data_IF_144805312304
#
_entry.id   IF_144805312304
#
_cell.length_a   1.000
_cell.length_b   1.000
_cell.length_c   1.000
_cell.angle_alpha   90.00
_cell.angle_beta   90.00
_cell.angle_gamma   90.00
#
_symmetry.space_group_name_H-M   'P 1'
#
loop_
_entity.id
_entity.type
_entity.pdbx_description
1 polymer ?
#
# COMPACT_ATOMS: atom_id res chain seq x y z
N UNK A 1 1.15 4.09 -11.99
CA UNK A 1 1.55 3.36 -10.49
C UNK A 1 3.24 3.72 -10.53
N UNK A 2 4.03 3.87 -11.23
CA UNK A 2 5.94 4.16 -10.61
C UNK A 2 5.63 5.89 -10.21
N UNK A 3 4.92 6.66 -10.91
CA UNK A 3 4.93 8.33 -10.80
C UNK A 3 4.29 7.93 -9.63
N UNK A 4 3.25 7.05 -8.87
CA UNK A 4 2.74 7.76 -8.29
C UNK A 4 3.29 7.24 -6.36
N UNK A 5 4.22 5.85 -7.08
CA UNK A 5 5.27 5.34 -6.01
C UNK A 5 6.17 6.75 -5.60
N UNK A 6 6.72 7.61 -6.89
CA UNK A 6 8.22 8.35 -6.37
C UNK A 6 7.30 9.67 -6.20
N UNK A 7 6.23 9.84 -6.09
CA UNK A 7 5.52 11.26 -5.20
C UNK A 7 5.08 10.35 -3.84
N UNK A 8 4.89 9.53 -3.78
CA UNK A 8 5.01 8.90 -2.50
C UNK A 8 6.47 8.76 -1.81
N UNK A 9 7.32 8.59 -2.15
CA UNK A 9 8.85 8.56 -1.52
C UNK A 9 9.30 10.28 -1.67
N UNK A 10 8.99 11.21 -2.30
CA UNK A 10 9.13 12.89 -2.11
C UNK A 10 8.51 13.26 -1.08
N UNK A 11 7.04 12.98 -1.21
CA UNK A 11 6.43 13.95 0.23
C UNK A 11 6.58 12.85 1.36
N UNK A 12 7.10 11.45 1.02
CA UNK A 12 8.02 11.05 2.78
C UNK A 12 9.03 11.72 2.97
N UNK A 13 9.77 11.99 1.97
CA UNK A 13 11.15 12.47 2.31
C UNK A 13 10.64 14.20 2.62
N UNK A 14 9.78 14.73 2.23
CA UNK A 14 9.85 16.07 2.63
C UNK A 14 9.00 16.21 4.12
N UNK A 15 8.35 15.17 4.09
CA UNK A 15 7.96 15.20 5.72
C UNK A 15 8.35 14.56 6.52
N UNK A 16 9.32 13.96 6.32
CA UNK A 16 10.59 13.34 7.20
C UNK A 16 10.78 14.41 8.35
N UNK A 17 11.55 15.30 8.02
CA UNK A 17 12.23 16.19 8.36
C UNK A 17 11.25 17.19 9.32
N UNK A 18 10.14 17.87 9.23
CA UNK A 18 9.42 18.68 9.77
C UNK A 18 8.59 18.00 10.75
N UNK A 19 8.13 16.76 10.65
CA UNK A 19 7.65 15.54 11.56
C UNK A 19 8.70 15.70 12.91
N UNK A 20 9.79 15.70 12.63
CA UNK A 20 11.03 15.32 13.63
C UNK A 20 11.70 16.90 14.38
N UNK A 21 11.02 17.79 13.76
CA UNK A 21 11.30 18.75 14.11
C UNK A 21 10.19 19.96 14.67
N UNK A 22 9.02 19.20 14.98
CA UNK A 22 7.57 20.01 14.44
C UNK A 22 7.50 20.98 15.97
N UNK A 23 7.67 22.41 16.22
CA UNK A 23 7.70 22.76 17.05
C UNK A 23 5.71 23.14 17.55
N UNK A 24 4.94 22.26 17.13
CA UNK A 24 3.82 22.58 17.42
C UNK A 24 2.85 23.78 16.79
N UNK A 25 1.49 23.82 16.52
CA UNK A 25 0.58 25.24 16.07
C UNK A 25 0.36 25.28 14.66
N UNK A 26 -1.13 26.18 13.99
CA UNK A 26 -0.96 25.79 12.55
C UNK A 26 -0.07 26.35 11.69
N UNK A 27 0.64 27.05 11.91
CA UNK A 27 1.95 27.40 11.07
C UNK A 27 2.51 25.91 10.33
N UNK A 28 2.79 24.99 11.19
CA UNK A 28 3.46 23.49 10.83
C UNK A 28 2.64 22.92 9.95
N UNK A 29 1.26 22.93 9.74
CA UNK A 29 0.74 22.12 8.99
C UNK A 29 0.50 22.43 7.80
N UNK A 30 1.18 23.75 7.16
CA UNK A 30 1.18 24.36 5.76
C UNK A 30 2.13 23.92 5.38
N UNK A 31 3.13 23.47 6.20
CA UNK A 31 4.53 23.10 5.74
C UNK A 31 4.72 21.68 5.53
N UNK A 32 3.67 20.99 5.98
CA UNK A 32 3.71 19.61 5.65
C UNK A 32 2.65 19.12 4.69
N UNK A 33 2.19 20.19 4.22
CA UNK A 33 0.54 20.37 3.28
C UNK A 33 1.22 19.40 1.80
N UNK A 34 1.99 20.07 1.35
CA UNK A 34 3.23 19.58 0.17
C UNK A 34 3.34 17.76 0.07
N UNK A 35 3.74 17.44 1.73
CA UNK A 35 4.41 16.10 1.62
C UNK A 35 2.78 15.22 2.14
N UNK A 36 1.98 15.56 2.17
CA UNK A 36 0.81 15.25 2.57
C UNK A 36 0.22 14.40 0.81
N UNK A 37 0.00 15.68 0.77
CA UNK A 37 -0.74 15.63 -0.89
C UNK A 37 0.11 14.84 -1.68
N UNK A 38 1.10 15.19 -1.58
CA UNK A 38 2.00 13.80 -2.38
C UNK A 38 2.49 12.29 -2.02
N UNK A 39 2.05 12.17 -0.72
CA UNK A 39 2.03 11.22 -0.18
C UNK A 39 0.52 10.39 -0.28
N UNK A 40 -0.51 11.04 -0.38
CA UNK A 40 -1.80 10.98 -0.30
C UNK A 40 -2.16 10.31 -1.51
N UNK A 41 -2.18 11.62 -2.59
CA UNK A 41 -2.47 11.19 -4.17
C UNK A 41 -1.30 10.64 -4.75
N UNK A 42 -0.33 10.57 -4.30
CA UNK A 42 0.73 9.45 -4.93
C UNK A 42 0.39 7.65 -4.49
N UNK A 43 0.20 7.71 -3.47
CA UNK A 43 -0.40 6.11 -2.93
C UNK A 43 -1.70 6.09 -3.60
N UNK A 44 -2.76 6.63 -3.59
CA UNK A 44 -4.14 6.41 -4.60
C UNK A 44 -3.77 6.38 -5.93
N UNK A 45 -2.91 6.89 -6.80
CA UNK A 45 -2.76 6.86 -8.07
C UNK A 45 -1.54 5.56 -7.84
N UNK A 46 -1.06 4.97 -6.91
CA UNK A 46 -0.34 3.46 -7.22
C UNK A 46 -1.74 2.10 -6.54
N UNK A 47 -2.23 2.78 -5.71
CA UNK A 47 -3.87 1.51 -5.26
C UNK A 47 -4.85 1.37 -6.52
N UNK A 48 -5.23 2.48 -6.85
CA UNK A 48 -6.22 2.47 -7.70
C UNK A 48 -6.28 1.96 -9.02
N UNK A 49 -4.82 2.13 -9.75
CA UNK A 49 -4.52 1.09 -10.67
C UNK A 49 -4.29 -0.23 -10.46
N UNK A 50 -4.05 -0.45 -9.51
CA UNK A 50 -3.40 -2.25 -8.68
C UNK A 50 -4.50 -2.80 -8.67
N UNK A 51 -5.16 -2.28 -7.81
CA UNK A 51 -6.93 -3.12 -7.41
C UNK A 51 -7.83 -3.09 -9.10
N UNK A 52 -7.24 -2.34 -9.94
CA UNK A 52 -7.89 -2.53 -10.79
C UNK A 52 -6.91 -3.70 -12.17
N UNK A 53 -5.90 -4.22 -11.78
CA UNK A 53 -5.53 -5.08 -12.73
C UNK A 53 -6.30 -6.44 -12.28
N UNK A 54 -6.57 -7.16 -11.12
CA UNK A 54 -7.38 -8.53 -11.11
C UNK A 54 -8.91 -7.69 -11.95
N UNK A 55 -9.20 -8.66 -12.55
CA UNK A 55 -10.91 -9.06 -13.14
C UNK A 55 -11.99 -9.62 -12.26
N UNK A 56 -10.96 -10.43 -11.70
CA UNK A 56 -11.45 -11.25 -10.40
C UNK A 56 -11.31 -11.00 -9.02
N UNK A 57 -12.43 -11.50 -8.04
CA UNK A 57 -12.16 -10.83 -6.21
C UNK A 57 -11.28 -11.51 -5.92
N UNK A 58 -9.84 -10.94 -5.67
CA UNK A 58 -9.00 -11.50 -4.91
C UNK A 58 -9.06 -11.55 -3.32
N UNK A 59 -9.19 -13.09 -3.08
CA UNK A 59 -9.28 -13.85 -1.62
C UNK A 59 -8.05 -13.81 -1.00
N UNK A 60 -7.20 -12.84 -0.58
CA UNK A 60 -5.43 -12.57 -0.34
C UNK A 60 -5.27 -13.93 0.66
N UNK A 61 -6.16 -13.56 1.47
CA UNK A 61 -5.87 -14.49 2.89
C UNK A 61 -6.22 -16.45 2.14
N UNK A 62 -6.94 -16.59 1.87
CA UNK A 62 -8.01 -18.07 1.46
C UNK A 62 -6.83 -18.58 0.32
N UNK A 63 -6.34 -17.56 -0.72
CA UNK A 63 -5.53 -18.11 -1.90
C UNK A 63 -3.93 -17.44 -2.11
N UNK A 64 -3.95 -17.44 -0.18
CA UNK A 64 -1.90 -17.41 -0.18
C UNK A 64 -0.67 -17.77 -0.84
N UNK A 65 -0.87 -19.36 -0.76
CA UNK A 65 -0.02 -20.16 -0.94
C UNK A 65 -0.06 -19.81 -2.80
N UNK A 66 -0.83 -19.24 -3.42
CA UNK A 66 -0.91 -19.41 -4.83
C UNK A 66 -0.67 -18.00 -5.17
N UNK A 67 -0.31 -16.72 -4.68
CA UNK A 67 0.27 -15.59 -5.09
C UNK A 67 1.78 -15.67 -4.68
N UNK A 68 2.20 -14.91 -5.89
CA UNK A 68 4.02 -14.33 -6.02
C UNK A 68 4.54 -13.94 -4.88
N UNK A 69 6.00 -14.41 -4.70
CA UNK A 69 6.42 -14.17 -3.45
C UNK A 69 6.55 -12.61 -3.39
N UNK A 70 7.07 -12.18 -3.91
CA UNK A 70 6.63 -10.58 -4.17
C UNK A 70 5.93 -9.66 -3.83
N UNK A 71 4.40 -10.32 -4.62
CA UNK A 71 3.15 -9.71 -3.86
C UNK A 71 2.83 -9.93 -2.57
N UNK A 72 3.27 -11.20 -1.92
CA UNK A 72 2.77 -11.28 -0.70
C UNK A 72 4.02 -10.80 0.59
N UNK A 73 4.79 -10.63 -0.17
CA UNK A 73 5.85 -9.43 0.61
C UNK A 73 5.59 -8.27 0.91
N UNK A 74 4.93 -7.60 0.05
CA UNK A 74 4.45 -6.22 0.02
C UNK A 74 3.49 -6.45 0.30
N UNK A 75 2.30 -7.41 0.53
CA UNK A 75 1.28 -7.10 1.47
C UNK A 75 1.90 -7.23 3.09
N UNK A 76 2.54 -8.18 2.95
CA UNK A 76 3.18 -7.85 4.56
C UNK A 76 3.42 -6.67 5.24
N UNK A 77 4.35 -5.89 4.16
CA UNK A 77 4.91 -5.00 4.80
C UNK A 77 4.25 -3.91 4.62
N UNK A 78 2.97 -3.50 3.96
CA UNK A 78 2.06 -2.67 3.82
C UNK A 78 0.87 -2.96 5.26
N UNK A 79 0.88 -3.96 6.18
CA UNK A 79 0.42 -4.50 7.32
C UNK A 79 1.45 -3.77 8.33
N UNK A 80 2.87 -4.26 7.87
CA UNK A 80 4.06 -3.66 8.95
C UNK A 80 3.82 -2.02 9.08
N UNK A 81 3.90 -1.40 8.16
CA UNK A 81 3.72 -0.19 8.03
C UNK A 81 2.72 0.58 8.53
N UNK A 82 1.08 -0.23 8.25
CA UNK A 82 0.36 0.42 9.06
C UNK A 82 0.58 0.29 10.29
N UNK A 83 0.53 -1.16 10.90
CA UNK A 83 0.93 -1.33 12.18
C UNK A 83 1.94 -0.51 12.97
N UNK A 84 3.47 0.25 12.55
CA UNK A 84 3.71 1.17 12.82
C UNK A 84 3.67 2.46 12.87
N UNK A 85 2.83 2.93 11.63
CA UNK A 85 2.23 4.15 11.56
C UNK A 85 1.25 4.14 12.66
N UNK A 86 0.36 3.22 13.25
CA UNK A 86 -0.41 2.95 14.38
C UNK A 86 0.43 3.23 16.04
N UNK A 87 1.16 2.60 16.08
CA UNK A 87 1.83 2.54 16.94
C UNK A 87 2.66 3.94 17.39
N UNK A 88 3.01 4.84 16.52
CA UNK A 88 3.78 6.01 16.41
C UNK A 88 2.66 6.87 17.05
N UNK A 89 1.83 6.80 16.38
CA UNK A 89 0.72 7.59 16.28
C UNK A 89 0.28 7.53 18.09
N UNK A 90 0.04 6.44 18.52
CA UNK A 90 -0.33 6.17 20.25
C UNK A 90 0.44 6.85 20.50
N UNK A 91 2.26 6.61 20.56
CA UNK A 91 2.70 6.99 21.27
C UNK A 91 3.06 8.65 21.07
N UNK A 92 2.72 9.38 20.65
CA UNK A 92 2.63 10.04 19.96
C UNK A 92 1.45 11.08 20.70
N UNK A 93 0.18 10.10 20.48
CA UNK A 93 -0.81 10.87 21.54
C UNK A 93 -0.48 11.16 23.40
N UNK A 94 0.38 10.42 23.57
CA UNK A 94 0.75 9.98 25.24
C UNK A 94 1.74 11.66 25.48
N UNK A 95 2.43 11.77 24.06
CA UNK A 95 3.58 13.58 24.55
C UNK A 95 2.23 14.66 24.32
N UNK A 96 0.98 14.70 23.97
CA UNK A 96 0.21 15.76 23.90
C UNK A 96 0.50 16.74 22.48
N UNK A 97 1.33 16.07 21.76
CA UNK A 97 1.26 16.93 20.49
C UNK A 97 0.58 16.53 19.23
N UNK A 98 0.07 17.57 18.95
CA UNK A 98 -0.99 18.20 17.51
C UNK A 98 -0.44 16.77 16.45
N UNK A 99 0.09 16.01 16.23
CA UNK A 99 1.26 15.48 15.39
C UNK A 99 0.59 13.91 15.24
N UNK A 100 -0.19 13.26 16.27
CA UNK A 100 -0.59 12.15 15.51
C UNK A 100 -1.28 12.17 14.42
N UNK A 101 -2.10 13.53 13.83
CA UNK A 101 -2.83 13.62 12.35
C UNK A 101 -2.01 13.48 11.71
N UNK A 102 -0.91 14.40 11.60
CA UNK A 102 -0.01 14.68 10.73
C UNK A 102 0.33 13.00 10.13
N UNK A 103 1.28 12.34 11.56
CA UNK A 103 2.06 10.85 11.04
C UNK A 103 0.94 10.11 10.16
N UNK A 104 -0.42 10.02 10.43
CA UNK A 104 -1.39 8.61 9.79
C UNK A 104 -0.89 9.08 8.77
N UNK A 105 -1.08 10.38 8.01
CA UNK A 105 -1.20 11.02 6.37
C UNK A 105 0.43 10.65 5.85
N UNK A 106 0.87 10.75 6.18
CA UNK A 106 2.48 10.39 6.01
C UNK A 106 3.01 9.13 5.83
N UNK A 107 2.33 7.76 6.73
CA UNK A 107 2.29 6.42 7.11
C UNK A 107 1.22 6.00 6.15
N UNK A 108 0.23 6.50 5.78
CA UNK A 108 -1.07 6.43 4.90
C UNK A 108 -0.37 6.36 2.97
N UNK A 109 0.38 7.00 2.32
CA UNK A 109 0.83 7.06 1.52
C UNK A 109 1.78 6.08 1.22
N UNK A 110 2.76 5.90 1.98
CA UNK A 110 3.34 4.47 1.64
C UNK A 110 2.48 3.02 1.91
N UNK A 111 1.75 2.83 2.95
CA UNK A 111 0.73 2.01 2.72
C UNK A 111 -0.24 1.50 1.25
N UNK A 112 -0.92 3.01 1.25
CA UNK A 112 -1.34 2.62 -0.04
C UNK A 112 -0.57 2.02 -1.34
N UNK A 113 0.72 2.66 -1.23
CA UNK A 113 1.51 2.33 -2.32
C UNK A 113 1.61 0.74 -2.96
N UNK A 114 2.44 0.45 -1.51
CA UNK A 114 2.69 -1.15 -1.50
C UNK A 114 1.40 -2.04 -1.61
N UNK A 115 0.01 -1.60 -0.75
CA UNK A 115 -0.56 -1.93 -1.15
C UNK A 115 -1.53 -2.10 -2.72
N UNK A 116 -1.43 -1.18 -3.12
CA UNK A 116 -1.38 -1.24 -4.76
C UNK A 116 -0.47 -2.45 -5.65
N UNK A 117 0.87 -1.97 -5.58
CA UNK A 117 1.71 -3.16 -5.59
C UNK A 117 1.21 -4.55 -5.71
N UNK A 118 1.27 -4.40 -4.19
CA UNK A 118 1.08 -6.44 -3.83
C UNK A 118 -0.66 -6.63 -4.42
N UNK A 119 -1.74 -5.89 -4.77
CA UNK A 119 -2.99 -6.39 -5.67
C UNK A 119 -2.59 -6.37 -6.84
N UNK A 120 -1.72 -5.27 -7.40
CA UNK A 120 -1.63 -5.94 -8.87
C UNK A 120 -0.88 -7.10 -9.26
N UNK A 121 0.71 -7.34 -8.63
CA UNK A 121 1.16 -8.69 -8.47
C UNK A 121 0.23 -9.85 -8.32
N UNK A 122 -0.21 -9.99 -7.29
CA UNK A 122 -1.94 -11.12 -6.92
C UNK A 122 -3.18 -11.22 -8.03
N UNK A 123 -3.17 -9.54 -8.62
CA UNK A 123 -4.42 -9.74 -9.58
C UNK A 123 -3.36 -10.07 -10.99
N UNK A 124 -2.66 -9.75 -10.76
CA UNK A 124 -1.64 -10.62 -12.69
C UNK A 124 -1.85 -12.03 -12.63
N UNK A 125 -1.05 -12.82 -11.05
CA UNK A 125 -1.54 -14.19 -10.79
C UNK A 125 -2.72 -14.76 -10.87
N UNK A 126 -3.40 -13.84 -10.42
CA UNK A 126 -5.04 -14.63 -10.69
C UNK A 126 -5.43 -14.66 -11.72
N UNK A 127 -5.01 -13.61 -12.93
CA UNK A 127 -5.55 -13.16 -13.95
C UNK A 127 -5.13 -14.56 -14.88
N UNK A 128 -4.07 -14.55 -14.92
CA UNK A 128 -3.02 -15.80 -15.58
C UNK A 128 -3.75 -16.94 -15.29
N UNK A 129 -3.93 -17.74 -14.03
CA UNK A 129 -5.01 -18.95 -13.56
C UNK A 129 -6.00 -19.02 -14.40
N UNK A 130 -7.21 -17.76 -14.14
CA UNK A 130 -8.22 -17.96 -14.92
C UNK A 130 -8.00 -18.07 -16.35
N UNK A 131 -7.11 -17.23 -17.27
CA UNK A 131 -6.93 -17.71 -18.33
C UNK A 131 -6.33 -19.41 -18.58
N UNK A 132 -5.35 -19.76 -18.09
CA UNK A 132 -5.43 -20.65 -18.17
C UNK A 132 -6.55 -22.08 -17.71
N UNK A 133 -7.27 -22.03 -16.92
CA UNK A 133 -8.60 -22.44 -16.34
C UNK A 133 -9.52 -22.27 -18.16
N UNK A 134 -9.61 -21.25 -18.55
CA UNK A 134 -10.67 -21.06 -19.37
C UNK A 134 -10.08 -21.98 -20.42
N UNK A 135 -8.92 -21.73 -20.68
CA UNK A 135 -8.12 -22.30 -22.48
C UNK A 135 -8.14 -23.84 -21.81
N UNK A 136 -8.95 -24.57 -20.86
CA UNK A 136 -8.22 -25.45 -20.73
C UNK A 136 -6.73 -26.46 -20.47
N UNK A 137 -5.73 -25.27 -20.27
CA UNK A 137 -4.43 -26.15 -20.03
C UNK A 137 -4.80 -26.85 -18.48
N UNK A 138 -5.51 -26.79 -18.02
CA UNK A 138 -5.36 -27.19 -16.58
C UNK A 138 -7.06 -28.28 -16.77
N UNK A 139 -7.28 -29.00 -17.92
CA UNK A 139 -7.65 -29.63 -17.91
C UNK A 139 -7.14 -31.39 -16.73
N UNK A 140 -7.69 -31.66 -15.30
CA UNK A 140 -7.35 -32.79 -15.47
C UNK A 140 -7.26 -33.38 -16.38
N UNK A 141 -6.24 -34.53 -16.15
CA UNK A 141 -6.55 -35.51 -17.27
C UNK A 141 -7.44 -36.72 -16.96
N UNK A 142 -8.48 -36.60 -17.53
CA UNK A 142 -9.05 -37.85 -17.61
C UNK A 142 -8.51 -38.70 -18.50
N UNK A 143 -8.12 -39.53 -17.50
CA UNK A 143 -7.95 -40.73 -18.63
C UNK A 143 -8.58 -42.41 -17.71
N UNK A 144 -8.82 -43.36 -18.34
CA UNK A 144 -10.12 -43.78 -18.06
C UNK A 144 -9.59 -45.42 -17.57
N UNK A 145 -10.26 -45.82 -16.64
CA UNK A 145 -10.10 -47.10 -15.77
C UNK A 145 -11.39 -47.59 -15.06
#
# INVERSE_FOLDING_TARGET
MVGGTAAVLAGVALGLAPALGYPGGDEGLEVLLPSLFLCLGGGYAVLFPGVRVSRATLRIVRDWKLYPLSGRLLWILAHVTAVTGLAVCIAAATTGLAVPGLLVWLFTGPYLALTGWAAALMGAAANIRLIGSEEGLLAPAVQPG
#
